data_IF_231127996153
#
_entry.id   IF_231127996153
#
_cell.length_a   1.000
_cell.length_b   1.000
_cell.length_c   1.000
_cell.angle_alpha   90.00
_cell.angle_beta   90.00
_cell.angle_gamma   90.00
#
_symmetry.space_group_name_H-M   'P 1'
#
loop_
_entity.id
_entity.type
_entity.pdbx_description
1 polymer ?
#
# COMPACT_ATOMS: atom_id res chain seq x y z
N UNK A 1 -3.86 -24.59 6.75
CA UNK A 1 -2.71 -24.71 6.24
C UNK A 1 -2.20 -23.75 5.07
N UNK A 2 -1.77 -22.37 5.14
CA UNK A 2 -1.90 -21.94 3.42
C UNK A 2 -0.57 -22.39 2.44
N UNK A 3 -1.18 -22.81 1.40
CA UNK A 3 -0.15 -23.58 0.87
C UNK A 3 1.60 -22.90 0.39
N UNK A 4 2.22 -23.45 -0.07
CA UNK A 4 3.45 -23.13 -0.97
C UNK A 4 3.25 -22.29 -1.95
N UNK A 5 2.44 -22.03 -3.10
CA UNK A 5 2.16 -21.45 -4.17
C UNK A 5 1.12 -20.09 -3.69
N UNK A 6 0.19 -20.39 -2.41
CA UNK A 6 0.05 -18.96 -1.61
C UNK A 6 1.24 -18.15 -0.80
N UNK A 7 2.16 -18.84 -0.40
CA UNK A 7 2.87 -18.68 0.30
C UNK A 7 4.16 -17.10 -0.51
N UNK A 8 4.37 -18.33 -2.36
CA UNK A 8 5.35 -17.11 -2.68
C UNK A 8 4.58 -16.32 -3.39
N UNK A 9 3.32 -16.45 -3.95
CA UNK A 9 2.21 -15.27 -4.32
C UNK A 9 2.30 -14.22 -3.27
N UNK A 10 2.08 -14.25 -2.15
CA UNK A 10 2.48 -13.44 -1.09
C UNK A 10 4.28 -12.53 -0.91
N UNK A 11 5.23 -13.03 -1.20
CA UNK A 11 6.40 -12.57 -1.35
C UNK A 11 6.52 -11.40 -2.48
N UNK A 12 5.96 -13.04 -3.62
CA UNK A 12 5.66 -11.37 -4.78
C UNK A 12 5.04 -10.02 -4.78
N UNK A 13 4.05 -10.39 -4.74
CA UNK A 13 3.11 -9.07 -4.33
C UNK A 13 3.39 -8.72 -3.43
N UNK A 14 4.60 -8.89 -2.02
CA UNK A 14 4.93 -7.61 -1.43
C UNK A 14 6.12 -7.12 -2.26
N UNK A 15 6.87 -7.52 -2.54
CA UNK A 15 8.00 -7.40 -3.30
C UNK A 15 7.63 -6.10 -4.72
N UNK A 16 6.51 -6.77 -5.12
CA UNK A 16 6.10 -5.87 -6.65
C UNK A 16 5.26 -4.13 -5.99
N UNK A 17 4.52 -4.41 -5.05
CA UNK A 17 4.25 -3.38 -4.13
C UNK A 17 5.30 -2.71 -3.80
N UNK A 18 6.41 -3.00 -3.08
CA UNK A 18 7.63 -1.92 -2.58
C UNK A 18 8.24 -1.43 -3.23
N UNK A 19 8.44 -1.71 -4.53
CA UNK A 19 9.43 -1.28 -5.47
C UNK A 19 8.98 -0.85 -6.63
N UNK A 20 7.86 -1.24 -7.31
CA UNK A 20 7.07 -0.34 -8.65
C UNK A 20 5.72 0.22 -8.08
N UNK A 21 5.29 0.33 -6.96
CA UNK A 21 4.57 1.63 -6.65
C UNK A 21 5.01 2.00 -5.51
N UNK A 22 4.85 1.47 -4.08
CA UNK A 22 5.28 2.32 -2.92
C UNK A 22 6.58 3.66 -3.03
N UNK A 23 7.80 2.58 -3.08
CA UNK A 23 9.05 3.13 -3.26
C UNK A 23 8.96 4.40 -4.32
N UNK A 24 8.20 4.40 -5.74
CA UNK A 24 8.40 5.70 -6.29
C UNK A 24 7.16 6.66 -6.54
N UNK A 25 6.64 6.12 -5.35
CA UNK A 25 5.11 6.89 -4.83
C UNK A 25 5.89 7.83 -3.68
N UNK A 26 6.28 7.77 -2.63
CA UNK A 26 6.78 7.94 -1.38
C UNK A 26 7.70 8.73 -1.50
N UNK A 27 8.36 8.72 -2.34
CA UNK A 27 10.35 8.99 -2.72
C UNK A 27 11.16 8.40 -1.67
N UNK A 28 12.35 9.15 -1.14
CA UNK A 28 13.29 8.42 -0.75
C UNK A 28 13.85 9.26 0.40
N UNK A 29 13.79 9.68 1.70
CA UNK A 29 14.46 10.51 3.28
C UNK A 29 15.18 9.97 3.85
N UNK A 30 16.68 9.15 3.15
CA UNK A 30 17.45 8.55 4.28
C UNK A 30 17.93 9.01 5.63
N UNK A 31 16.98 9.83 6.22
CA UNK A 31 17.06 10.77 7.43
C UNK A 31 15.82 10.65 8.28
N UNK A 32 15.61 11.45 9.44
CA UNK A 32 14.19 11.75 9.78
C UNK A 32 13.95 12.85 9.73
N UNK A 33 13.10 13.58 9.28
CA UNK A 33 12.49 14.96 8.68
C UNK A 33 11.05 14.71 9.51
N UNK A 34 10.19 15.70 9.69
CA UNK A 34 9.08 16.02 9.75
C UNK A 34 8.18 16.66 8.85
N UNK A 35 7.03 15.90 8.34
CA UNK A 35 6.40 16.55 7.13
C UNK A 35 5.57 17.08 7.37
N UNK A 36 4.33 17.60 6.43
CA UNK A 36 3.93 18.60 6.47
C UNK A 36 2.46 19.14 7.44
N UNK A 37 2.45 18.04 7.95
CA UNK A 37 1.48 18.26 8.87
C UNK A 37 2.40 17.63 10.67
N UNK A 38 3.66 17.66 10.28
CA UNK A 38 4.25 18.08 12.01
C UNK A 38 4.68 16.74 12.22
N UNK A 39 4.72 15.25 11.49
CA UNK A 39 5.08 13.90 11.88
C UNK A 39 6.31 13.56 11.69
N UNK A 40 7.16 13.12 12.57
CA UNK A 40 8.67 12.44 12.49
C UNK A 40 8.76 11.60 11.42
N UNK A 41 9.22 11.39 10.24
CA UNK A 41 9.22 10.32 9.39
C UNK A 41 10.56 10.48 8.57
N UNK A 42 10.29 9.33 7.91
CA UNK A 42 11.90 8.60 7.19
C UNK A 42 11.89 8.07 6.31
N UNK A 43 12.50 7.73 5.19
CA UNK A 43 12.35 6.39 4.58
C UNK A 43 11.38 6.30 3.26
N UNK A 44 10.61 5.97 2.97
CA UNK A 44 9.79 5.81 2.25
C UNK A 44 8.27 6.01 2.73
N UNK A 45 8.24 6.79 4.04
CA UNK A 45 7.31 7.64 4.92
C UNK A 45 6.74 6.71 6.09
N UNK A 46 8.27 6.03 6.62
CA UNK A 46 7.97 5.22 7.76
C UNK A 46 8.04 6.45 8.82
N UNK A 47 6.95 5.68 10.07
CA UNK A 47 6.89 6.81 11.20
C UNK A 47 7.14 6.12 12.27
N UNK A 48 7.21 4.66 12.41
CA UNK A 48 7.65 4.31 13.79
C UNK A 48 8.67 4.28 14.08
N UNK A 49 9.01 4.42 15.59
CA UNK A 49 10.07 4.95 16.12
C UNK A 49 11.31 5.74 15.81
N UNK A 50 10.67 7.06 15.06
CA UNK A 50 11.08 7.84 14.11
C UNK A 50 12.18 8.83 14.93
N UNK A 51 11.62 8.90 16.22
CA UNK A 51 12.43 9.81 17.82
C UNK A 51 13.51 9.55 17.85
N UNK A 52 13.76 7.84 17.83
CA UNK A 52 14.60 7.57 18.31
C UNK A 52 15.81 6.92 17.14
N UNK A 53 15.53 7.30 16.12
CA UNK A 53 16.29 7.35 14.53
C UNK A 53 16.72 8.62 14.36
N UNK A 54 16.55 10.01 15.16
CA UNK A 54 17.01 11.17 14.98
C UNK A 54 18.77 10.72 14.80
N UNK A 55 19.50 11.73 13.87
CA UNK A 55 20.68 11.92 14.15
C UNK A 55 21.51 10.76 13.32
N UNK A 56 20.66 9.38 12.44
CA UNK A 56 20.92 8.45 12.16
C UNK A 56 20.53 8.39 10.28
N UNK A 57 21.68 8.19 9.35
CA UNK A 57 21.32 7.90 8.37
C UNK A 57 21.05 6.28 7.45
N UNK A 58 20.23 6.16 6.46
CA UNK A 58 19.74 5.11 6.16
C UNK A 58 20.06 5.17 4.90
N UNK A 59 20.40 3.88 3.80
CA UNK A 59 20.44 3.93 2.96
C UNK A 59 19.45 3.44 2.53
N UNK A 60 19.45 3.47 0.86
CA UNK A 60 18.59 3.23 0.36
C UNK A 60 17.63 1.66 0.16
N UNK A 61 18.68 1.32 -0.03
CA UNK A 61 18.70 -0.67 0.95
C UNK A 61 18.02 -0.45 2.21
N UNK A 62 18.76 -0.35 3.19
CA UNK A 62 17.99 -0.04 4.19
C UNK A 62 16.35 0.35 4.35
N UNK A 63 16.14 1.37 3.95
CA UNK A 63 14.64 2.01 3.60
C UNK A 63 13.78 0.92 3.00
N UNK A 64 14.00 0.22 1.77
CA UNK A 64 13.54 -0.76 0.82
C UNK A 64 13.50 -2.02 1.88
N UNK A 65 14.25 -2.08 2.71
CA UNK A 65 13.92 -3.54 3.75
C UNK A 65 12.79 -3.13 4.77
N UNK A 66 12.99 -2.05 5.26
CA UNK A 66 11.79 -1.32 5.99
C UNK A 66 10.87 -1.25 5.76
N UNK A 67 10.47 -0.74 4.30
CA UNK A 67 9.20 -0.54 3.34
C UNK A 67 8.87 -1.94 3.36
N UNK A 68 9.59 -3.12 2.93
CA UNK A 68 9.26 -4.36 3.24
C UNK A 68 8.55 -5.48 4.33
N UNK A 69 9.72 -5.00 4.89
CA UNK A 69 9.00 -5.35 6.26
C UNK A 69 7.28 -4.64 6.63
N UNK A 70 7.12 -3.17 6.63
CA UNK A 70 6.19 -2.45 7.00
C UNK A 70 4.48 -2.93 5.23
N UNK A 71 5.56 -3.38 3.73
CA UNK A 71 4.06 -3.86 3.50
C UNK A 71 3.74 -5.34 3.97
N UNK A 72 4.74 -5.69 4.60
CA UNK A 72 3.98 -7.01 5.12
C UNK A 72 3.36 -6.67 6.01
N UNK A 73 3.14 -6.15 7.14
CA UNK A 73 1.81 -5.48 8.23
C UNK A 73 0.37 -5.42 7.03
N UNK A 74 0.57 -4.62 5.78
CA UNK A 74 -0.42 -4.50 4.92
C UNK A 74 -1.23 -5.48 4.17
N UNK A 75 -0.32 -6.27 4.00
CA UNK A 75 -0.46 -7.55 3.61
C UNK A 75 -1.42 -8.37 4.62
N UNK A 76 -0.69 -8.48 6.24
CA UNK A 76 -1.89 -8.94 6.63
C UNK A 76 -2.97 -8.65 7.30
N UNK A 77 -3.21 -7.18 7.54
CA UNK A 77 -4.21 -6.00 7.38
C UNK A 77 -5.54 -6.74 6.40
N UNK A 78 -4.85 -6.88 5.01
CA UNK A 78 -6.25 -6.93 4.26
C UNK A 78 -6.51 -8.61 4.15
N UNK A 79 -5.37 -9.44 4.55
CA UNK A 79 -5.77 -11.01 3.95
C UNK A 79 -6.97 -10.97 5.92
N UNK A 80 -6.47 -10.35 6.84
CA UNK A 80 -6.79 -10.36 7.76
C UNK A 80 -9.19 -10.00 7.73
N UNK A 81 -9.14 -9.20 6.46
CA UNK A 81 -10.17 -9.32 6.66
C UNK A 81 -11.30 -9.01 5.20
N UNK A 82 -10.04 -9.69 4.30
CA UNK A 82 -10.51 -10.80 3.43
C UNK A 82 -10.10 -11.89 2.79
N UNK A 83 -11.43 -12.83 3.08
CA UNK A 83 -10.78 -14.41 3.08
C UNK A 83 -10.17 -14.71 1.62
N UNK A 84 -9.30 -15.26 1.98
CA UNK A 84 -8.81 -15.95 0.34
C UNK A 84 -7.78 -14.95 -0.50
N UNK A 85 -7.78 -13.37 0.81
CA UNK A 85 -6.39 -12.58 0.10
C UNK A 85 -5.65 -13.42 -0.63
N UNK A 86 -4.51 -14.51 -0.17
CA UNK A 86 -3.44 -14.80 -0.22
C UNK A 86 -3.52 -15.57 -1.18
N UNK A 87 -4.66 -16.25 -1.81
CA UNK A 87 -5.13 -17.06 -2.99
C UNK A 87 -5.04 -16.31 -4.12
N UNK A 88 -5.06 -14.85 -3.94
CA UNK A 88 -5.26 -13.86 -5.08
C UNK A 88 -3.81 -13.75 -6.26
N UNK A 89 -4.29 -13.40 -7.40
CA UNK A 89 -2.75 -13.27 -8.04
C UNK A 89 -2.03 -11.89 -7.64
N UNK A 90 -0.64 -12.15 -7.44
CA UNK A 90 0.16 -11.57 -6.74
C UNK A 90 -0.36 -9.81 -7.23
N UNK A 91 -0.58 -9.64 -8.61
CA UNK A 91 -0.65 -8.33 -9.24
C UNK A 91 -2.19 -7.88 -8.43
N UNK A 92 -3.37 -8.07 -7.84
CA UNK A 92 -4.04 -8.11 -7.36
C UNK A 92 -3.47 -8.15 -5.94
N UNK A 93 -2.77 -9.14 -5.09
CA UNK A 93 -2.33 -8.46 -4.08
C UNK A 93 -1.23 -6.88 -3.90
N UNK A 94 -0.72 -6.43 -5.49
CA UNK A 94 0.56 -5.86 -5.15
C UNK A 94 -0.26 -4.84 -5.25
N UNK A 95 -1.14 -4.43 -5.97
CA UNK A 95 -2.22 -3.12 -6.08
C UNK A 95 -2.89 -2.98 -4.50
N UNK A 96 -3.51 -3.78 -3.83
CA UNK A 96 -4.66 -3.94 -2.72
C UNK A 96 -3.73 -3.65 -1.62
N UNK A 97 -2.42 -4.31 -1.30
CA UNK A 97 -0.79 -3.86 -0.90
C UNK A 97 -0.52 -2.45 -0.54
N UNK A 98 -0.28 -2.21 -1.95
CA UNK A 98 0.00 -0.64 -1.81
C UNK A 98 -1.32 0.34 -1.72
N UNK A 99 -2.38 0.13 -1.94
CA UNK A 99 -3.47 0.88 -1.77
C UNK A 99 -3.72 1.07 -0.27
N UNK A 100 -3.60 -0.34 0.14
CA UNK A 100 -3.63 -0.22 2.22
C UNK A 100 -2.20 0.75 2.24
N UNK A 101 -1.39 0.48 2.03
CA UNK A 101 0.14 1.71 2.67
C UNK A 101 -0.27 2.80 2.35
N UNK A 102 -1.22 2.95 1.36
CA UNK A 102 -1.29 4.69 1.64
C UNK A 102 -2.62 5.18 2.08
N UNK A 103 -3.30 4.20 2.62
CA UNK A 103 -5.06 4.52 3.23
C UNK A 103 -5.07 4.59 4.57
N UNK A 104 -4.37 3.05 5.07
CA UNK A 104 -4.23 2.11 6.22
C UNK A 104 -5.15 0.99 5.46
N UNK A 105 -5.23 -0.10 6.44
CA UNK A 105 -5.26 -1.51 6.04
C UNK A 105 -7.44 -0.87 6.94
N UNK A 106 -7.85 -0.42 7.67
CA UNK A 106 -9.20 -0.09 8.10
C UNK A 106 -10.15 0.74 6.90
N UNK A 107 -9.75 1.96 6.32
CA UNK A 107 -9.75 2.43 4.71
C UNK A 107 -10.25 1.34 3.96
N UNK A 108 -9.24 0.61 3.25
CA UNK A 108 -9.68 -0.91 2.77
C UNK A 108 -10.50 -1.84 3.63
N UNK A 109 -10.23 -2.05 4.48
CA UNK A 109 -11.27 -2.88 4.75
C UNK A 109 -13.01 -2.85 4.93
N UNK A 110 -13.12 -1.10 5.10
CA UNK A 110 -14.26 -0.86 5.24
C UNK A 110 -14.91 -0.44 3.29
N UNK A 111 -13.61 -0.20 2.93
CA UNK A 111 -14.11 0.00 1.52
C UNK A 111 -14.76 -0.79 0.52
N UNK A 112 -15.98 -0.28 -0.18
CA UNK A 112 -16.66 -1.26 -1.34
C UNK A 112 -15.65 -2.39 -2.21
N UNK A 113 -14.08 -1.74 -2.12
CA UNK A 113 -12.93 -2.97 -3.08
C UNK A 113 -12.88 -4.31 -2.08
N UNK A 114 -12.28 -3.84 -1.11
CA UNK A 114 -12.89 -5.27 0.23
C UNK A 114 -14.18 -5.43 0.51
N UNK A 115 -15.11 -5.29 -0.05
CA UNK A 115 -16.38 -5.74 -0.44
C UNK A 115 -16.25 -7.00 -1.67
N UNK A 116 -15.71 -6.15 -2.80
CA UNK A 116 -16.06 -6.95 -4.04
C UNK A 116 -15.06 -8.14 -3.83
N UNK A 117 -14.02 -7.90 -2.98
CA UNK A 117 -12.90 -8.61 -2.71
C UNK A 117 -13.52 -10.26 -2.40
N UNK A 118 -14.48 -9.93 -0.91
CA UNK A 118 -15.13 -10.76 -0.17
C UNK A 118 -15.66 -11.53 -1.08
N UNK A 119 -16.65 -10.79 -1.99
CA UNK A 119 -17.76 -11.59 -3.19
C UNK A 119 -16.79 -12.10 -4.14
N UNK A 120 -15.41 -12.54 -4.04
CA UNK A 120 -15.04 -12.93 -5.77
C UNK A 120 -15.25 -12.09 -6.30
N UNK A 121 -15.88 -10.78 -6.46
CA UNK A 121 -15.81 -10.33 -7.87
C UNK A 121 -14.03 -9.30 -8.11
N UNK A 122 -12.97 -9.86 -8.19
CA UNK A 122 -11.47 -8.70 -8.41
C UNK A 122 -11.67 -7.87 -9.57
N UNK A 123 -12.24 -8.62 -10.22
CA UNK A 123 -12.86 -6.76 -11.11
C UNK A 123 -13.08 -5.76 -11.02
N UNK A 124 -14.35 -6.32 -10.29
CA UNK A 124 -15.01 -5.18 -9.75
C UNK A 124 -14.61 -4.34 -8.66
N UNK A 125 -13.98 -5.18 -7.59
CA UNK A 125 -12.85 -4.49 -7.05
C UNK A 125 -11.61 -3.58 -7.08
N UNK A 126 -11.54 -3.75 -8.17
CA UNK A 126 -10.27 -2.89 -9.16
C UNK A 126 -10.62 -1.92 -9.76
N UNK A 127 -11.90 -1.65 -10.12
CA UNK A 127 -12.62 -1.09 -10.50
C UNK A 127 -12.84 0.25 -9.38
N UNK A 128 -12.62 -0.09 -8.26
CA UNK A 128 -13.27 0.70 -6.90
C UNK A 128 -11.70 1.68 -6.35
N UNK A 129 -10.87 1.34 -6.98
CA UNK A 129 -9.37 1.62 -6.75
C UNK A 129 -9.41 3.39 -7.10
N UNK A 130 -9.86 3.93 -7.92
CA UNK A 130 -9.49 4.78 -8.46
C UNK A 130 -11.10 5.96 -8.21
N UNK A 131 -11.56 5.34 -6.99
CA UNK A 131 -12.41 6.42 -5.91
C UNK A 131 -11.92 7.06 -5.25
N UNK A 132 -10.41 6.52 -4.60
CA UNK A 132 -9.59 7.30 -3.62
C UNK A 132 -8.55 8.27 -3.64
N UNK A 133 -8.79 9.29 -4.68
CA UNK A 133 -7.72 10.17 -5.13
C UNK A 133 -8.25 11.61 -4.55
N UNK A 134 -8.98 11.60 -3.54
CA UNK A 134 -9.44 13.52 -2.98
C UNK A 134 -8.83 13.16 -1.59
N UNK A 135 -8.54 14.61 -1.48
CA UNK A 135 -8.42 14.82 0.37
C UNK A 135 -9.83 15.99 0.16
N UNK A 136 -9.43 16.38 1.57
CA UNK A 136 -10.11 17.69 2.48
C UNK A 136 -9.26 18.54 2.06
N UNK A 137 -9.40 19.84 1.40
CA UNK A 137 -8.94 20.55 1.36
C UNK A 137 -9.82 22.01 1.97
N UNK A 138 -10.40 22.56 3.06
CA UNK A 138 -10.33 23.78 2.93
C UNK A 138 -11.84 23.25 3.38
N UNK A 139 -12.50 22.05 3.96
CA UNK A 139 -13.68 21.27 4.12
C UNK A 139 -14.13 21.04 3.08
N UNK A 140 -13.42 20.74 1.89
CA UNK A 140 -13.85 20.76 0.38
C UNK A 140 -12.99 19.33 -0.19
N UNK A 141 -13.80 18.15 -0.67
CA UNK A 141 -13.00 17.45 -1.51
C UNK A 141 -12.53 17.63 -2.32
N UNK A 142 -11.31 17.84 -2.55
CA UNK A 142 -10.77 17.99 -3.72
C UNK A 142 -9.25 16.64 -4.36
N UNK A 143 -9.68 16.95 -5.93
CA UNK A 143 -8.62 15.73 -6.68
C UNK A 143 -7.39 16.01 -6.32
N UNK A 144 -6.50 14.98 -6.12
CA UNK A 144 -5.01 14.60 -5.94
C UNK A 144 -4.59 14.29 -7.16
N UNK A 145 -3.64 15.05 -8.05
CA UNK A 145 -2.99 14.47 -9.27
C UNK A 145 -2.48 13.64 -8.81
N UNK A 146 -1.24 13.43 -7.99
CA UNK A 146 -0.07 12.59 -7.44
C UNK A 146 -1.52 11.01 -7.21
N UNK A 147 -2.26 11.53 -6.29
CA UNK A 147 -3.17 10.17 -5.99
C UNK A 147 -4.04 9.31 -7.15
N UNK A 148 -4.70 10.62 -8.15
CA UNK A 148 -5.13 10.08 -9.05
C UNK A 148 -4.10 9.23 -10.07
N UNK A 149 -2.61 9.60 -10.12
CA UNK A 149 -1.82 8.90 -10.88
C UNK A 149 -1.46 7.37 -10.10
N UNK A 150 -1.26 7.67 -9.17
CA UNK A 150 -1.22 6.05 -8.08
C UNK A 150 -2.49 5.21 -8.16
N UNK A 151 -3.53 5.42 -7.95
CA UNK A 151 -4.54 4.85 -8.42
C UNK A 151 -4.90 4.41 -9.86
N UNK A 152 -4.27 4.94 -10.38
CA UNK A 152 -4.45 4.33 -12.18
C UNK A 152 -3.82 3.15 -12.25
N UNK A 153 -2.46 3.72 -11.49
CA UNK A 153 -1.30 2.14 -12.03
C UNK A 153 -2.23 0.76 -10.97
N UNK A 154 -2.23 1.60 -9.48
CA UNK A 154 -2.67 0.47 -8.80
C UNK A 154 -3.97 -0.49 -9.25
N UNK A 155 -5.11 0.14 -10.22
CA UNK A 155 -6.18 -0.34 -11.07
C UNK A 155 -5.37 -1.21 -11.98
N UNK A 156 -4.42 -0.77 -12.91
CA UNK A 156 -4.02 -1.22 -13.98
C UNK A 156 -3.17 -2.78 -13.46
N UNK A 157 -2.48 -2.23 -12.32
CA UNK A 157 -1.73 -3.82 -11.91
C UNK A 157 -2.85 -5.09 -11.45
N UNK A 158 -3.59 -4.36 -11.22
CA UNK A 158 -4.90 -5.01 -10.19
C UNK A 158 -6.14 -5.31 -11.22
N UNK A 159 -6.21 -5.33 -12.40
CA UNK A 159 -6.73 -5.61 -13.21
C UNK A 159 -5.79 -6.65 -14.01
N UNK A 160 -4.59 -6.86 -14.15
CA UNK A 160 -3.72 -7.57 -15.05
C UNK A 160 -3.85 -8.65 -14.29
N UNK A 161 -4.54 -9.00 -12.88
CA UNK A 161 -4.33 -10.43 -12.50
C UNK A 161 -6.07 -10.51 -12.25
N UNK A 162 -6.93 -9.62 -12.61
CA UNK A 162 -8.27 -10.11 -12.77
C UNK A 162 -8.94 -10.92 -13.26
#
# INVERSE_FOLDING_TARGET
MVSKRAKAGVAAGIAMAVTTLAAPAEGYYGYVYKDPIGVLTYCYGETENAKDMKGKTFSQQECLDLLRKRMAHYQQGNAACVKGYDDLSPYVQMAFNDFSYNLGNGAFCASSAAAYLRAGNVRAACGRITLYNKALKNGVLVELPRLTKRRALEQMYCLKGA
#
